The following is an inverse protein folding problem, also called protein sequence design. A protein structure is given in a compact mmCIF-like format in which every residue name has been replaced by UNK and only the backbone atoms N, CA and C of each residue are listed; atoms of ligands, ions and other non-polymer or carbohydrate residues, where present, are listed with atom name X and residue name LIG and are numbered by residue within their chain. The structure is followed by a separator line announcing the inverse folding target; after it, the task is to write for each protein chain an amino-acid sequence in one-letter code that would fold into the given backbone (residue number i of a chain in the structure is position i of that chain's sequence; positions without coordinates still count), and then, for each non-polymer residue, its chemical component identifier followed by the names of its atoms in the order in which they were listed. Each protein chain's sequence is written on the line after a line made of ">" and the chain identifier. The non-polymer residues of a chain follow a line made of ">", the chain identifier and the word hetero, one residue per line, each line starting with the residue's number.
data_IF_546387561728
#
_entry.id   IF_546387561728
#
_cell.length_a   1.000
_cell.length_b   1.000
_cell.length_c   1.000
_cell.angle_alpha   90.00
_cell.angle_beta   90.00
_cell.angle_gamma   90.00
#
_symmetry.space_group_name_H-M   'P 1'
#
loop_
_entity.id
_entity.type
_entity.pdbx_description
1 polymer ?
#
# COMPACT_ATOMS: atom_id res chain seq x y z
N UNK A 1 12.32 -31.01 -6.55
CA UNK A 1 11.99 -32.17 -6.14
C UNK A 1 12.91 -32.19 -4.79
N UNK A 2 12.57 -32.03 -3.84
CA UNK A 2 13.68 -32.48 -2.49
C UNK A 2 12.93 -34.13 -2.06
N UNK A 3 13.67 -34.98 -2.07
CA UNK A 3 13.55 -36.51 -1.17
C UNK A 3 14.08 -36.24 -0.10
N UNK A 4 13.70 -36.67 1.28
CA UNK A 4 13.91 -37.02 2.47
C UNK A 4 13.70 -38.37 2.73
N UNK A 5 14.36 -39.64 2.91
CA UNK A 5 14.18 -40.86 3.35
C UNK A 5 14.25 -40.97 4.73
N UNK A 6 12.99 -41.51 5.23
CA UNK A 6 12.79 -41.96 6.63
C UNK A 6 12.30 -43.11 6.58
N UNK A 7 13.65 -44.13 6.54
CA UNK A 7 13.27 -45.66 6.69
C UNK A 7 12.75 -45.85 5.30
N UNK A 8 12.06 -47.18 5.01
CA UNK A 8 11.78 -47.77 3.54
C UNK A 8 10.83 -47.19 2.83
N UNK A 9 10.35 -45.87 3.15
CA UNK A 9 9.33 -45.49 2.42
C UNK A 9 9.30 -43.82 1.81
N UNK A 10 9.46 -43.55 0.52
CA UNK A 10 10.04 -41.99 0.23
C UNK A 10 8.45 -41.58 0.31
N UNK A 11 8.53 -40.31 0.97
CA UNK A 11 7.48 -39.94 0.75
C UNK A 11 7.79 -38.44 -0.05
N UNK A 12 7.16 -38.23 -1.44
CA UNK A 12 7.60 -37.28 -2.12
C UNK A 12 6.26 -36.30 -1.44
N UNK A 13 6.72 -35.27 -0.88
CA UNK A 13 5.92 -33.90 -0.59
C UNK A 13 6.33 -33.04 -1.79
N UNK A 14 5.20 -32.41 -2.54
CA UNK A 14 5.10 -31.23 -3.31
C UNK A 14 5.63 -29.87 -2.60
N UNK A 15 7.31 -29.83 -2.20
CA UNK A 15 7.91 -28.46 -1.67
C UNK A 15 7.19 -27.78 -2.61
N UNK A 16 6.74 -26.21 -1.54
CA UNK A 16 5.92 -25.15 -2.04
C UNK A 16 7.37 -24.25 -3.09
N UNK A 17 7.34 -24.51 -3.93
CA UNK A 17 8.23 -23.48 -4.54
C UNK A 17 7.29 -22.21 -5.14
N UNK A 18 7.94 -21.24 -4.21
CA UNK A 18 7.10 -19.65 -4.80
C UNK A 18 7.24 -19.52 -6.45
N UNK A 19 5.91 -19.57 -6.58
CA UNK A 19 6.04 -19.50 -8.01
C UNK A 19 6.51 -18.11 -8.22
N UNK A 20 7.23 -17.62 -9.43
CA UNK A 20 7.66 -16.97 -9.86
C UNK A 20 6.57 -15.72 -9.90
N UNK A 21 7.25 -14.44 -8.74
CA UNK A 21 6.37 -13.02 -9.16
C UNK A 21 7.34 -12.08 -9.53
N UNK A 22 6.65 -11.64 -10.14
CA UNK A 22 6.93 -9.81 -10.95
C UNK A 22 6.17 -9.37 -10.27
N UNK A 23 7.34 -7.95 -9.26
CA UNK A 23 6.76 -7.03 -9.02
C UNK A 23 7.35 -5.86 -9.52
N UNK A 24 6.30 -4.57 -9.23
CA UNK A 24 6.52 -3.62 -9.73
C UNK A 24 6.00 -2.59 -8.89
N UNK A 25 6.55 -1.92 -7.87
CA UNK A 25 5.87 -0.73 -7.05
C UNK A 25 7.01 0.41 -7.22
N UNK A 26 5.55 1.61 -6.72
CA UNK A 26 6.34 3.04 -7.62
C UNK A 26 5.49 3.51 -6.05
N UNK A 27 6.41 4.69 -6.05
CA UNK A 27 5.74 5.52 -5.14
C UNK A 27 6.17 7.29 -5.77
N UNK A 28 5.07 8.47 -6.21
CA UNK A 28 5.79 9.49 -5.99
C UNK A 28 4.71 10.53 -5.17
N UNK A 29 5.63 11.51 -4.54
CA UNK A 29 5.15 12.52 -3.44
C UNK A 29 5.15 13.92 -4.14
N UNK A 30 4.18 15.39 -4.25
CA UNK A 30 4.71 16.47 -4.54
C UNK A 30 4.31 17.51 -3.55
N UNK A 31 4.93 18.57 -3.18
CA UNK A 31 4.77 19.41 -2.52
C UNK A 31 3.38 20.27 -3.18
N UNK A 32 2.49 20.73 -3.00
CA UNK A 32 0.87 21.09 -3.59
C UNK A 32 1.78 22.80 -3.14
N UNK A 33 1.24 23.33 -2.86
CA UNK A 33 1.12 24.85 -2.28
C UNK A 33 1.94 25.20 -1.34
N UNK A 34 2.50 24.58 -0.44
CA UNK A 34 3.52 24.80 0.52
C UNK A 34 4.28 23.16 1.09
N UNK A 35 5.39 23.73 1.86
CA UNK A 35 6.46 22.53 1.77
C UNK A 35 5.73 21.53 2.87
N UNK A 36 4.45 21.65 3.19
CA UNK A 36 4.18 21.08 4.62
C UNK A 36 2.77 20.26 4.07
N UNK A 37 2.57 20.09 2.86
CA UNK A 37 1.14 19.68 2.07
C UNK A 37 1.76 18.98 0.79
N UNK A 38 1.58 17.75 1.06
CA UNK A 38 1.43 16.92 -0.41
C UNK A 38 0.49 16.18 -0.75
N UNK A 39 0.74 15.26 -1.81
CA UNK A 39 0.18 14.80 -2.25
C UNK A 39 1.10 13.60 -2.95
N UNK A 40 0.50 12.24 -2.99
CA UNK A 40 1.71 10.88 -3.12
C UNK A 40 0.21 9.95 -3.86
N UNK A 41 1.23 9.66 -5.08
CA UNK A 41 0.94 8.48 -5.75
C UNK A 41 1.45 7.07 -5.62
N UNK A 42 0.55 6.28 -5.14
CA UNK A 42 1.67 4.44 -4.95
C UNK A 42 0.77 3.99 -6.29
N UNK A 43 1.70 2.58 -6.79
CA UNK A 43 1.02 1.83 -7.70
C UNK A 43 2.25 0.59 -7.65
N UNK A 44 1.15 -0.36 -7.19
CA UNK A 44 1.93 -1.86 -6.98
C UNK A 44 1.02 -2.53 -8.09
N UNK A 45 1.99 -3.26 -9.16
CA UNK A 45 1.73 -4.14 -9.86
C UNK A 45 2.17 -6.03 -9.39
N UNK A 46 1.28 -6.80 -9.21
CA UNK A 46 1.85 -8.38 -9.03
C UNK A 46 1.09 -9.27 -9.74
N UNK A 47 2.20 -9.81 -10.63
CA UNK A 47 2.10 -11.24 -11.60
C UNK A 47 2.75 -12.00 -10.96
N UNK A 48 1.50 -13.16 -10.56
CA UNK A 48 1.60 -14.13 -10.15
C UNK A 48 1.80 -15.42 -11.28
N UNK A 49 2.50 -16.34 -11.68
CA UNK A 49 2.57 -17.01 -13.01
C UNK A 49 1.59 -18.52 -12.44
N UNK A 50 1.00 -18.53 -11.74
CA UNK A 50 0.09 -19.92 -11.57
C UNK A 50 -0.78 -19.58 -9.94
N UNK A 51 -1.01 -17.60 -9.90
CA UNK A 51 -1.63 -17.65 -9.11
C UNK A 51 -2.66 -16.06 -9.16
N UNK A 52 -2.76 -15.54 -10.49
CA UNK A 52 -3.30 -14.63 -11.09
C UNK A 52 -2.92 -13.41 -10.91
N UNK A 53 -3.25 -12.17 -11.46
CA UNK A 53 -2.98 -10.91 -11.32
C UNK A 53 -3.40 -10.15 -10.10
N UNK A 54 -2.80 -9.48 -9.62
CA UNK A 54 -2.88 -8.00 -8.01
C UNK A 54 -2.00 -6.63 -8.73
N UNK A 55 -3.21 -5.93 -8.69
CA UNK A 55 -2.81 -4.63 -8.59
C UNK A 55 -3.48 -3.79 -7.76
N UNK A 56 -2.33 -2.52 -6.86
CA UNK A 56 -3.09 -1.62 -5.97
C UNK A 56 -2.26 -0.49 -6.92
N UNK A 57 -3.60 0.58 -6.79
CA UNK A 57 -3.30 2.07 -6.95
C UNK A 57 -4.03 2.65 -5.47
N UNK A 58 -2.78 3.62 -5.24
CA UNK A 58 -3.53 4.67 -4.42
C UNK A 58 -3.03 5.82 -4.63
N UNK A 59 -4.21 6.76 -4.04
CA UNK A 59 -3.66 8.48 -3.74
C UNK A 59 -3.67 8.74 -2.38
N UNK A 60 -2.26 9.73 -1.75
CA UNK A 60 -2.68 9.96 -0.34
C UNK A 60 -2.27 11.22 -0.64
N UNK A 61 -3.17 12.43 0.22
CA UNK A 61 -2.83 13.81 0.60
C UNK A 61 -2.47 13.85 2.37
N UNK A 62 -1.94 14.88 2.62
CA UNK A 62 -1.61 15.55 3.30
C UNK A 62 -1.52 17.18 3.29
N UNK A 63 -2.27 18.24 3.53
CA UNK A 63 -2.80 19.34 3.60
C UNK A 63 -2.71 20.17 5.27
N UNK A 64 -1.68 20.83 5.28
CA UNK A 64 -1.76 21.37 6.13
C UNK A 64 -1.61 23.41 6.29
N UNK A 65 -2.77 23.60 6.71
CA UNK A 65 -3.60 25.38 6.50
C UNK A 65 -2.50 25.91 7.12
N UNK A 66 -2.61 27.31 6.78
CA UNK A 66 -1.93 28.37 7.12
C UNK A 66 -2.65 28.99 8.63
N UNK A 67 -3.52 28.18 9.21
CA UNK A 67 -3.72 28.93 10.55
C UNK A 67 -2.79 28.23 12.20
N UNK A 68 -2.17 29.06 11.81
CA UNK A 68 -0.62 28.78 12.89
C UNK A 68 -0.28 27.29 12.83
N UNK A 69 -0.42 26.66 11.54
CA UNK A 69 -0.31 25.02 11.31
C UNK A 69 -1.38 24.27 12.30
N UNK A 70 -2.30 24.90 12.68
CA UNK A 70 -3.52 24.28 13.75
C UNK A 70 -4.34 23.04 13.11
N UNK A 71 -4.54 23.62 11.38
CA UNK A 71 -5.34 22.50 10.80
C UNK A 71 -4.11 21.33 10.18
N UNK A 72 -4.85 20.33 9.85
CA UNK A 72 -3.91 19.19 9.13
C UNK A 72 -5.45 18.37 8.86
N UNK A 73 -5.64 18.13 7.17
CA UNK A 73 -6.13 17.34 6.83
C UNK A 73 -5.08 15.97 6.32
N UNK A 74 -5.47 14.92 6.23
CA UNK A 74 -5.03 13.70 5.77
C UNK A 74 -5.85 12.65 5.43
N UNK A 75 -5.75 11.78 4.21
CA UNK A 75 -7.04 11.24 3.48
C UNK A 75 -5.66 10.30 3.12
N UNK A 76 -6.31 9.22 2.20
CA UNK A 76 -6.19 7.76 1.83
C UNK A 76 -7.09 7.45 0.68
N UNK A 77 -6.90 7.16 -0.26
CA UNK A 77 -7.97 6.12 -1.50
C UNK A 77 -6.62 5.22 -1.89
N UNK A 78 -6.99 4.04 -1.56
CA UNK A 78 -6.43 2.57 -1.96
C UNK A 78 -7.57 2.14 -3.11
N UNK A 79 -7.36 1.83 -4.21
CA UNK A 79 -7.67 0.79 -5.08
C UNK A 79 -7.36 -0.80 -5.54
N UNK A 80 -7.97 -1.29 -5.34
CA UNK A 80 -7.37 -2.70 -5.87
C UNK A 80 -8.25 -3.02 -6.51
N UNK A 81 -7.43 -4.41 -7.49
CA UNK A 81 -8.22 -5.59 -8.23
C UNK A 81 -7.27 -6.78 -8.14
N UNK A 82 -8.02 -7.62 -7.86
CA UNK A 82 -7.26 -9.21 -7.98
C UNK A 82 -8.00 -10.27 -8.52
N UNK A 83 -8.08 -10.91 -9.92
CA UNK A 83 -8.20 -11.56 -10.63
C UNK A 83 -9.71 -10.83 -11.11
N UNK A 84 -10.00 -9.89 -11.60
CA UNK A 84 -11.41 -9.02 -12.40
C UNK A 84 -12.57 -8.57 -11.13
N UNK A 85 -12.08 -8.85 -9.69
CA UNK A 85 -12.74 -8.46 -8.28
C UNK A 85 -11.90 -7.53 -7.81
N UNK A 86 -12.41 -5.81 -7.47
CA UNK A 86 -11.99 -4.75 -7.25
C UNK A 86 -12.66 -4.61 -5.63
N UNK A 87 -11.75 -3.90 -5.28
CA UNK A 87 -12.29 -3.03 -4.08
C UNK A 87 -11.43 -2.11 -3.58
N UNK A 88 -12.07 -0.88 -3.02
CA UNK A 88 -11.70 0.25 -2.52
C UNK A 88 -11.58 0.29 -1.02
N UNK A 89 -10.44 1.07 -0.22
CA UNK A 89 -10.52 1.29 1.18
C UNK A 89 -10.15 2.97 0.96
N UNK A 90 -11.02 3.94 1.31
CA UNK A 90 -10.64 5.25 2.10
C UNK A 90 -10.76 5.33 3.21
N UNK A 91 -9.75 6.02 3.66
CA UNK A 91 -9.42 7.14 4.81
C UNK A 91 -9.45 7.97 5.54
N UNK A 92 -10.15 8.83 5.98
CA UNK A 92 -9.64 10.32 5.95
C UNK A 92 -9.52 10.71 7.67
N UNK A 93 -9.10 11.32 7.72
CA UNK A 93 -8.52 12.27 9.68
C UNK A 93 -8.56 13.54 9.46
N UNK A 94 -8.96 13.93 10.10
CA UNK A 94 -8.84 15.73 10.28
C UNK A 94 -8.48 15.97 11.54
N UNK A 95 -7.41 16.85 11.49
CA UNK A 95 -6.41 17.02 13.22
C UNK A 95 -6.70 18.65 12.76
N UNK A 96 -7.49 18.65 14.17
CA UNK A 96 -7.90 20.22 14.79
C UNK A 96 -6.50 20.56 15.99
N UNK A 97 -6.04 21.37 15.61
CA UNK A 97 -4.79 21.71 17.30
C UNK A 97 -5.25 23.09 17.43
N UNK A 98 -6.09 23.12 19.18
CA UNK A 98 -6.26 24.14 19.67
C UNK A 98 -4.90 24.86 20.01
N UNK A 99 -4.38 25.97 19.61
CA UNK A 99 -3.66 27.18 20.77
C UNK A 99 -3.78 27.35 22.14
N UNK A 100 -3.63 26.54 22.43
CA UNK A 100 -4.35 27.20 24.08
C UNK A 100 -3.57 28.35 24.48
N UNK A 101 -3.97 29.47 23.82
CA UNK A 101 -3.38 30.88 23.97
C UNK A 101 -3.03 30.79 25.67
N UNK A 102 -1.32 30.72 25.86
CA UNK A 102 -0.41 31.57 26.74
C UNK A 102 0.97 32.26 26.50
N UNK A 103 0.71 32.97 26.75
CA UNK A 103 1.27 34.57 27.72
C UNK A 103 0.56 35.26 26.86
#
# INVERSE_FOLDING_TARGET
>A
MWEYESGDTVIQEKGIIEPKTQLFYWTVEQPVFNNLSTVGVMMTDLRRVEAGYANVMGLDWRLKFPLDNALTLKGQIVHSTKDGMSGNGPVLILVILTQNGGI
#
